data_IF_971696810615
#
_entry.id   IF_971696810615
#
_cell.length_a   1.000
_cell.length_b   1.000
_cell.length_c   1.000
_cell.angle_alpha   90.00
_cell.angle_beta   90.00
_cell.angle_gamma   90.00
#
_symmetry.space_group_name_H-M   'P 1'
#
loop_
_entity.id
_entity.type
_entity.pdbx_description
1 polymer ?
#
# COMPACT_ATOMS: atom_id res chain seq x y z
N UNK A 1 -8.67 15.34 -19.92
CA UNK A 1 -7.03 15.49 -19.32
C UNK A 1 -6.63 13.96 -19.78
N UNK A 2 -5.20 14.60 -20.45
CA UNK A 2 -3.98 13.97 -20.23
C UNK A 2 -3.06 14.01 -19.60
N UNK A 3 -3.10 12.19 -18.92
CA UNK A 3 -1.92 11.61 -17.77
C UNK A 3 -0.47 11.68 -18.72
N UNK A 4 0.21 12.51 -19.51
CA UNK A 4 1.59 12.62 -20.11
C UNK A 4 2.63 12.91 -19.67
N UNK A 5 2.62 13.46 -18.38
CA UNK A 5 3.03 14.58 -17.65
C UNK A 5 4.16 14.04 -16.46
N UNK A 6 3.65 12.68 -16.06
CA UNK A 6 4.02 12.06 -14.49
C UNK A 6 5.84 11.49 -14.56
N UNK A 7 6.42 11.74 -15.79
CA UNK A 7 7.69 11.38 -15.73
C UNK A 7 8.74 12.45 -15.58
N UNK A 8 8.44 13.32 -14.96
CA UNK A 8 9.33 14.15 -14.23
C UNK A 8 9.95 13.49 -13.33
N UNK A 9 11.54 13.16 -13.25
CA UNK A 9 12.93 13.27 -12.61
C UNK A 9 12.80 12.86 -11.42
N UNK A 10 12.60 11.34 -11.07
CA UNK A 10 13.09 10.76 -10.01
C UNK A 10 14.80 10.67 -10.08
N UNK A 11 15.45 11.65 -9.53
CA UNK A 11 16.20 12.45 -9.08
C UNK A 11 16.48 10.88 -8.03
N UNK A 12 17.81 10.46 -7.98
CA UNK A 12 18.63 10.00 -7.06
C UNK A 12 18.40 9.93 -6.02
N UNK A 13 17.72 9.59 -5.25
CA UNK A 13 17.44 9.72 -3.89
C UNK A 13 18.07 8.61 -3.13
N UNK A 14 18.53 7.65 -4.03
CA UNK A 14 19.64 6.26 -3.19
C UNK A 14 20.86 6.49 -4.10
N UNK A 15 21.79 7.51 -3.90
CA UNK A 15 23.00 7.44 -3.74
C UNK A 15 23.60 8.65 -2.85
N UNK A 16 23.09 8.82 -1.72
CA UNK A 16 24.23 8.66 -0.28
C UNK A 16 23.16 8.35 0.69
N UNK A 17 23.27 7.02 0.56
CA UNK A 17 23.20 6.48 2.43
C UNK A 17 24.34 7.29 2.78
N UNK A 18 24.70 8.26 2.79
CA UNK A 18 25.54 8.81 3.88
C UNK A 18 25.91 8.14 5.16
N UNK A 19 26.85 7.13 5.07
CA UNK A 19 27.81 6.83 5.97
C UNK A 19 28.04 8.07 6.80
N UNK A 20 27.08 8.91 7.45
CA UNK A 20 27.32 9.25 8.76
C UNK A 20 27.90 8.49 9.86
N UNK A 21 29.15 8.08 10.09
CA UNK A 21 29.48 7.67 11.03
C UNK A 21 28.35 8.50 12.46
N UNK A 22 27.32 7.97 12.68
CA UNK A 22 26.41 7.88 13.79
C UNK A 22 27.67 7.42 15.09
N UNK A 23 28.80 7.57 15.25
CA UNK A 23 29.17 7.57 16.38
C UNK A 23 28.34 7.74 17.40
N UNK A 24 27.82 6.99 17.72
CA UNK A 24 26.41 6.85 18.69
C UNK A 24 27.50 7.30 20.19
N UNK A 25 26.88 8.46 20.27
CA UNK A 25 27.46 8.95 22.10
C UNK A 25 26.85 8.32 22.79
N UNK A 26 26.76 7.03 22.88
CA UNK A 26 26.19 6.10 24.25
C UNK A 26 27.06 6.20 25.24
N UNK A 27 26.41 7.15 26.14
CA UNK A 27 27.18 7.38 27.36
C UNK A 27 27.59 6.13 27.91
N UNK A 28 28.80 5.91 28.65
CA UNK A 28 29.11 4.44 29.78
C UNK A 28 27.78 3.91 30.15
N UNK A 29 27.09 4.55 30.63
CA UNK A 29 25.64 4.02 31.49
C UNK A 29 24.75 3.30 30.77
N UNK A 30 24.79 3.74 29.49
CA UNK A 30 23.42 2.96 28.35
C UNK A 30 24.45 1.60 27.79
N UNK A 31 25.49 1.51 27.46
CA UNK A 31 25.95 0.78 27.19
C UNK A 31 25.87 -0.53 28.24
N UNK A 32 26.40 -0.24 29.63
CA UNK A 32 25.65 -1.16 30.99
C UNK A 32 24.30 -1.55 30.82
N UNK A 33 23.48 -0.78 30.57
CA UNK A 33 22.29 -1.13 30.72
C UNK A 33 21.68 -2.43 29.25
N UNK A 34 21.94 -1.80 28.27
CA UNK A 34 21.90 -2.36 27.21
C UNK A 34 22.76 -3.93 26.98
N UNK A 35 23.52 -3.99 28.05
CA UNK A 35 24.22 -5.79 28.46
C UNK A 35 23.36 -6.49 29.07
N UNK A 36 23.08 -5.33 30.19
CA UNK A 36 21.98 -6.64 31.46
C UNK A 36 20.57 -6.73 30.67
N UNK A 37 20.32 -5.74 30.21
CA UNK A 37 18.77 -6.26 29.28
C UNK A 37 19.13 -7.70 28.45
N UNK A 38 20.49 -7.16 27.68
CA UNK A 38 20.64 -8.43 26.70
C UNK A 38 20.79 -10.06 27.60
N UNK A 39 22.01 -9.66 28.41
CA UNK A 39 21.99 -10.78 29.16
C UNK A 39 20.29 -11.18 30.11
N UNK A 40 19.38 -10.89 30.57
CA UNK A 40 18.11 -11.00 31.07
C UNK A 40 17.31 -11.58 29.95
N UNK A 41 17.49 -11.13 28.76
CA UNK A 41 16.69 -11.84 27.76
C UNK A 41 17.16 -12.70 27.12
N UNK A 42 18.32 -13.17 27.28
CA UNK A 42 19.25 -14.32 26.62
C UNK A 42 19.10 -15.78 27.87
N UNK A 43 18.91 -15.22 28.95
CA UNK A 43 18.78 -16.54 30.19
C UNK A 43 17.15 -16.40 30.28
N UNK A 44 15.81 -15.36 30.32
CA UNK A 44 14.91 -16.02 29.58
C UNK A 44 14.53 -16.77 28.18
N UNK A 45 14.83 -16.79 27.18
CA UNK A 45 15.01 -17.89 26.08
C UNK A 45 15.24 -19.24 26.44
N UNK A 46 16.77 -19.27 27.23
CA UNK A 46 17.03 -20.37 27.52
C UNK A 46 16.55 -21.43 28.20
N UNK A 47 15.68 -20.48 29.62
CA UNK A 47 15.00 -21.17 30.64
C UNK A 47 13.43 -21.68 29.82
N UNK A 48 13.06 -21.46 28.74
CA UNK A 48 11.90 -21.33 27.96
C UNK A 48 11.99 -22.33 27.07
N UNK A 49 12.69 -23.16 26.65
CA UNK A 49 13.44 -24.20 26.31
C UNK A 49 12.14 -25.87 26.79
N UNK A 50 11.26 -26.04 25.93
CA UNK A 50 10.16 -27.09 26.62
C UNK A 50 11.06 -28.43 26.53
N UNK A 51 11.01 -29.13 27.04
CA UNK A 51 11.86 -30.64 27.15
C UNK A 51 10.80 -31.30 25.86
N UNK A 52 12.39 -31.62 25.27
CA UNK A 52 12.28 -32.22 23.99
C UNK A 52 11.48 -33.83 24.11
N UNK A 53 10.45 -33.81 23.83
CA UNK A 53 9.37 -34.55 23.79
C UNK A 53 9.94 -35.61 21.91
N UNK A 54 9.97 -36.95 22.95
CA UNK A 54 10.25 -38.30 21.63
C UNK A 54 9.59 -38.29 20.36
N UNK A 55 9.44 -38.80 19.34
CA UNK A 55 9.13 -38.88 17.67
C UNK A 55 8.29 -39.93 17.79
N UNK A 56 6.87 -39.59 18.45
CA UNK A 56 5.53 -40.23 18.51
C UNK A 56 5.60 -40.53 16.74
N UNK A 57 5.06 -41.78 16.47
CA UNK A 57 5.37 -42.80 15.13
C UNK A 57 3.69 -42.45 14.85
N UNK A 58 3.47 -43.05 13.40
CA UNK A 58 2.13 -43.37 12.82
C UNK A 58 0.65 -42.90 12.96
N UNK A 59 0.02 -42.33 12.13
CA UNK A 59 -1.17 -42.30 12.04
C UNK A 59 -2.16 -41.94 10.29
N UNK A 60 -2.26 -42.42 9.61
CA UNK A 60 -2.73 -42.47 8.28
C UNK A 60 -4.48 -42.40 8.49
N UNK A 61 -4.78 -41.55 6.88
CA UNK A 61 -6.00 -41.69 6.55
C UNK A 61 -6.31 -40.84 5.67
N UNK A 62 -6.25 -41.75 4.52
CA UNK A 62 -7.35 -40.64 3.11
C UNK A 62 -8.65 -40.80 3.37
N UNK A 63 -8.95 -39.58 2.00
CA UNK A 63 -10.62 -39.47 2.55
C UNK A 63 -10.97 -38.80 1.09
N UNK A 64 -11.27 -39.71 -0.30
CA UNK A 64 -11.14 -39.30 -1.26
C UNK A 64 -12.72 -38.37 -1.26
N UNK A 65 -11.94 -37.24 -1.80
CA UNK A 65 -12.93 -36.36 -2.30
C UNK A 65 -14.42 -36.35 -3.31
N UNK A 66 -15.49 -36.20 -3.38
CA UNK A 66 -16.09 -36.52 -4.34
C UNK A 66 -16.61 -34.95 -5.46
N UNK A 67 -17.04 -34.94 -6.42
CA UNK A 67 -17.16 -33.74 -7.36
C UNK A 67 -18.12 -33.44 -7.37
N UNK A 68 -18.20 -31.46 -7.40
CA UNK A 68 -18.92 -31.12 -7.03
C UNK A 68 -19.41 -30.39 -8.76
N UNK A 69 -20.58 -30.13 -9.26
CA UNK A 69 -21.00 -30.00 -10.48
C UNK A 69 -20.77 -28.12 -10.64
N UNK A 70 -20.12 -27.99 -11.60
CA UNK A 70 -20.44 -26.43 -12.37
C UNK A 70 -21.46 -26.19 -12.78
N UNK A 71 -22.08 -25.08 -12.20
CA UNK A 71 -23.10 -24.62 -12.41
C UNK A 71 -22.88 -22.99 -13.23
N UNK A 72 -23.77 -23.04 -14.73
CA UNK A 72 -23.77 -21.89 -15.45
C UNK A 72 -24.14 -20.64 -15.19
N UNK A 73 -24.21 -19.84 -15.75
CA UNK A 73 -25.27 -18.58 -15.83
C UNK A 73 -24.31 -17.69 -14.69
N UNK A 74 -24.04 -16.03 -15.83
CA UNK A 74 -24.93 -15.56 -16.72
C UNK A 74 -24.18 -14.31 -17.29
N UNK A 75 -24.69 -14.39 -18.69
CA UNK A 75 -24.22 -12.84 -19.47
C UNK A 75 -25.39 -12.36 -18.98
N UNK A 76 -24.86 -10.77 -18.84
CA UNK A 76 -26.19 -9.46 -19.60
C UNK A 76 -25.80 -9.02 -20.74
N UNK A 77 -26.30 -8.92 -21.98
CA UNK A 77 -26.54 -8.68 -23.04
C UNK A 77 -27.22 -7.13 -23.00
N UNK A 78 -26.82 -6.41 -23.37
CA UNK A 78 -27.61 -5.14 -23.61
C UNK A 78 -27.22 -3.66 -23.11
N UNK A 79 -26.84 -2.39 -23.64
CA UNK A 79 -27.77 -1.86 -24.75
C UNK A 79 -26.76 -0.32 -25.41
N UNK A 80 -27.13 -0.30 -26.44
CA UNK A 80 -26.79 0.82 -27.42
C UNK A 80 -27.79 1.81 -27.00
N UNK A 81 -26.87 3.23 -27.14
CA UNK A 81 -27.68 4.07 -26.87
C UNK A 81 -26.17 5.42 -27.71
N UNK A 82 -26.38 5.54 -28.91
CA UNK A 82 -26.26 6.77 -29.42
C UNK A 82 -26.70 7.79 -29.01
N UNK A 83 -26.03 9.10 -28.68
CA UNK A 83 -27.38 10.60 -28.89
C UNK A 83 -25.89 11.25 -29.23
N UNK A 84 -25.53 11.59 -30.37
CA UNK A 84 -24.28 12.13 -30.51
C UNK A 84 -25.42 13.73 -30.83
N UNK A 85 -25.14 14.68 -29.45
CA UNK A 85 -25.60 16.09 -29.54
C UNK A 85 -24.51 17.37 -29.45
N UNK A 86 -24.06 17.46 -31.15
CA UNK A 86 -23.25 18.22 -31.08
C UNK A 86 -23.29 19.82 -30.85
N UNK A 87 -22.90 20.23 -29.91
CA UNK A 87 -23.39 21.22 -29.04
C UNK A 87 -22.00 22.00 -29.46
N UNK A 88 -22.45 23.14 -30.68
CA UNK A 88 -21.32 24.33 -31.07
C UNK A 88 -21.25 25.68 -30.36
N UNK A 89 -20.23 25.25 -29.44
CA UNK A 89 -20.16 26.63 -28.20
C UNK A 89 -19.10 27.64 -28.76
N UNK A 90 -19.74 28.81 -28.85
CA UNK A 90 -18.87 30.26 -29.71
C UNK A 90 -17.85 30.30 -28.99
N UNK A 91 -16.50 31.11 -29.52
CA UNK A 91 -15.50 31.26 -29.42
C UNK A 91 -15.24 32.78 -28.85
N UNK A 92 -16.11 33.02 -27.81
CA UNK A 92 -15.36 34.44 -26.95
C UNK A 92 -15.18 34.69 -25.96
N UNK A 93 -14.65 35.62 -25.59
CA UNK A 93 -14.03 36.21 -23.78
C UNK A 93 -13.25 35.19 -23.37
N UNK A 94 -11.95 35.80 -23.75
CA UNK A 94 -10.61 35.95 -23.17
C UNK A 94 -10.99 36.78 -21.65
N UNK A 95 -11.41 36.02 -20.96
CA UNK A 95 -11.49 36.53 -19.52
C UNK A 95 -10.80 35.54 -18.63
N UNK A 96 -9.67 36.41 -17.71
CA UNK A 96 -8.27 36.14 -16.99
C UNK A 96 -9.14 35.76 -15.85
N UNK A 97 -10.14 34.76 -15.70
CA UNK A 97 -10.76 34.39 -13.90
C UNK A 97 -9.40 33.25 -13.66
N UNK A 98 -8.73 34.06 -13.02
CA UNK A 98 -7.44 33.69 -11.77
C UNK A 98 -8.92 32.82 -11.26
N UNK A 99 -8.99 31.43 -11.76
CA UNK A 99 -9.62 30.65 -10.87
C UNK A 99 -9.25 30.64 -10.31
N UNK A 100 -9.71 30.65 -8.88
CA UNK A 100 -9.09 30.20 -7.18
C UNK A 100 -9.95 29.04 -7.33
N UNK A 101 -9.57 28.04 -7.72
CA UNK A 101 -10.25 26.19 -7.84
C UNK A 101 -9.82 25.78 -6.53
N UNK A 102 -10.92 26.11 -5.82
CA UNK A 102 -10.60 25.56 -4.29
C UNK A 102 -10.21 23.87 -4.19
N UNK A 103 -8.75 24.57 -3.78
CA UNK A 103 -7.74 23.67 -3.68
C UNK A 103 -8.48 22.39 -2.88
N UNK A 104 -8.44 21.39 -3.66
CA UNK A 104 -9.46 20.08 -3.19
C UNK A 104 -8.76 19.78 -2.05
N UNK A 105 -9.67 19.93 -1.02
CA UNK A 105 -8.76 19.75 0.02
C UNK A 105 -8.89 17.69 0.48
N UNK A 106 -7.86 17.29 -0.05
CA UNK A 106 -7.53 16.23 0.53
C UNK A 106 -7.32 15.51 2.16
N UNK A 107 -8.13 16.14 2.94
CA UNK A 107 -8.25 15.60 4.52
C UNK A 107 -8.62 14.44 4.68
N UNK A 108 -8.18 13.62 5.25
CA UNK A 108 -8.43 12.40 6.33
C UNK A 108 -9.87 12.92 6.79
N UNK A 109 -11.00 12.18 7.22
CA UNK A 109 -11.87 11.77 7.02
C UNK A 109 -11.87 10.90 8.29
N UNK A 110 -12.75 11.15 9.55
CA UNK A 110 -12.83 10.30 10.49
C UNK A 110 -14.15 9.72 10.67
N UNK A 111 -14.01 8.23 9.33
CA UNK A 111 -15.46 7.37 9.71
C UNK A 111 -15.84 7.04 11.50
N UNK A 112 -17.23 7.42 11.59
CA UNK A 112 -17.65 7.01 13.32
C UNK A 112 -17.47 5.59 12.92
N UNK A 113 -17.95 4.83 12.01
CA UNK A 113 -18.35 3.35 12.23
C UNK A 113 -17.58 2.74 11.37
N UNK A 114 -16.47 2.49 11.71
CA UNK A 114 -15.24 1.77 10.44
C UNK A 114 -15.01 0.57 10.86
N UNK A 115 -15.44 -0.20 9.80
CA UNK A 115 -15.65 -1.86 10.05
C UNK A 115 -15.03 -2.09 8.89
N UNK A 116 -13.54 -2.91 9.15
CA UNK A 116 -12.84 -3.63 8.34
C UNK A 116 -13.74 -4.69 8.32
N UNK A 117 -13.09 -5.52 7.19
CA UNK A 117 -13.66 -6.92 7.09
C UNK A 117 -12.80 -7.90 7.67
N UNK A 118 -12.53 -9.31 7.82
CA UNK A 118 -11.96 -10.05 8.34
C UNK A 118 -10.82 -10.70 6.68
N UNK A 119 -10.39 -9.25 6.22
CA UNK A 119 -9.77 -9.79 4.84
C UNK A 119 -8.49 -9.46 5.16
N UNK A 120 -7.77 -10.03 4.09
CA UNK A 120 -5.83 -10.18 3.72
C UNK A 120 -5.84 -8.47 4.24
N UNK A 121 -4.40 -8.33 4.66
CA UNK A 121 -3.43 -6.88 4.96
C UNK A 121 -3.88 -5.81 3.73
N UNK A 122 -3.81 -6.65 2.29
CA UNK A 122 -3.65 -5.50 1.33
C UNK A 122 -5.64 -5.05 1.15
N UNK A 123 -6.54 -5.97 1.10
CA UNK A 123 -7.87 -5.12 1.43
C UNK A 123 -8.05 -4.48 2.58
N UNK A 124 -7.70 -4.43 4.07
CA UNK A 124 -8.00 -3.77 4.75
C UNK A 124 -7.41 -2.35 4.50
N UNK A 125 -6.37 -2.26 3.87
CA UNK A 125 -5.60 -1.35 3.20
C UNK A 125 -6.43 -0.17 2.73
N UNK A 126 -6.58 -0.86 1.15
CA UNK A 126 -7.74 -0.36 0.71
C UNK A 126 -9.06 0.03 0.98
N UNK A 127 -9.94 -0.93 1.74
CA UNK A 127 -11.22 -0.64 2.89
C UNK A 127 -10.76 1.25 3.58
N UNK A 128 -9.90 0.57 4.37
CA UNK A 128 -9.30 1.80 4.97
C UNK A 128 -9.16 3.15 4.49
N UNK A 129 -8.05 2.77 2.69
CA UNK A 129 -8.78 4.32 2.22
C UNK A 129 -9.76 4.55 1.68
N UNK A 130 -10.83 3.69 1.36
CA UNK A 130 -11.63 4.44 1.31
C UNK A 130 -12.60 4.84 1.81
N UNK A 131 -12.70 4.28 3.14
CA UNK A 131 -13.24 5.03 4.49
C UNK A 131 -12.72 6.58 4.45
N UNK A 132 -11.55 7.05 4.36
CA UNK A 132 -10.39 7.77 4.62
C UNK A 132 -10.35 8.57 4.16
N UNK A 133 -10.31 8.59 2.58
CA UNK A 133 -9.87 9.18 1.43
C UNK A 133 -11.02 9.69 0.28
N UNK A 134 -11.42 10.55 0.42
CA UNK A 134 -11.99 11.16 -1.07
C UNK A 134 -10.99 10.97 -2.31
N UNK A 135 -9.69 11.58 -1.93
CA UNK A 135 -8.57 12.20 -2.51
C UNK A 135 -6.87 11.82 -1.68
N UNK A 136 -6.00 11.61 -2.44
CA UNK A 136 -5.19 12.03 -2.00
C UNK A 136 -3.80 13.00 -2.68
N UNK A 137 -3.20 13.56 -1.79
CA UNK A 137 -1.87 14.35 -2.97
C UNK A 137 -0.57 12.70 -2.77
N UNK A 138 -0.67 12.10 -1.96
CA UNK A 138 0.58 11.26 -1.69
C UNK A 138 -0.07 9.85 -1.15
N UNK A 139 0.54 8.99 -1.86
CA UNK A 139 0.18 7.35 -1.33
C UNK A 139 1.23 6.86 -1.41
N UNK A 140 1.37 6.09 -0.28
CA UNK A 140 2.41 5.03 0.04
C UNK A 140 1.92 3.77 -0.47
N UNK A 141 3.26 2.94 -1.32
CA UNK A 141 3.11 1.57 -1.35
C UNK A 141 4.00 1.00 -0.91
N UNK A 142 3.87 -0.27 -0.02
CA UNK A 142 4.66 -1.50 0.57
C UNK A 142 4.30 -2.58 0.30
N UNK A 143 5.36 -3.81 0.27
CA UNK A 143 4.27 -5.15 0.01
C UNK A 143 3.75 -5.45 1.42
N UNK A 144 2.71 -6.67 2.08
CA UNK A 144 1.95 -6.61 3.06
C UNK A 144 3.08 -7.81 3.80
N UNK A 145 4.08 -8.46 3.17
CA UNK A 145 4.66 -9.66 3.85
C UNK A 145 6.19 -8.51 4.40
N UNK A 146 6.56 -6.89 4.00
CA UNK A 146 7.78 -6.21 4.21
C UNK A 146 7.25 -5.02 5.55
N UNK A 147 7.63 -6.32 6.50
CA UNK A 147 7.14 -4.85 7.97
C UNK A 147 8.41 -3.93 8.04
N UNK A 148 9.72 -4.45 7.18
CA UNK A 148 10.86 -2.94 7.01
C UNK A 148 10.29 -1.70 5.96
N UNK A 149 9.99 -2.44 4.87
CA UNK A 149 9.41 -1.25 4.19
C UNK A 149 7.94 -0.62 4.50
N UNK A 150 6.94 -1.24 5.13
CA UNK A 150 5.87 -0.77 6.10
C UNK A 150 6.79 0.38 7.03
N UNK A 151 7.34 0.03 7.94
CA UNK A 151 8.18 1.01 9.12
C UNK A 151 8.51 2.05 8.36
N UNK A 152 9.64 1.77 6.90
CA UNK A 152 10.54 2.81 6.81
C UNK A 152 9.49 4.07 6.00
N UNK A 153 8.00 3.30 5.63
CA UNK A 153 7.27 4.18 5.05
C UNK A 153 6.26 5.12 5.68
N UNK A 154 5.73 4.74 7.75
CA UNK A 154 5.86 5.11 8.65
C UNK A 154 6.79 6.33 9.08
N UNK A 155 7.93 5.71 8.96
CA UNK A 155 9.01 6.84 9.57
C UNK A 155 9.29 7.93 8.66
N UNK A 156 8.77 8.09 7.78
CA UNK A 156 9.06 8.99 6.74
C UNK A 156 8.01 9.65 6.79
N UNK A 157 7.02 9.52 7.66
CA UNK A 157 5.68 9.86 7.64
C UNK A 157 5.26 10.82 5.97
N UNK A 158 4.66 9.99 5.39
CA UNK A 158 4.04 9.98 4.44
C UNK A 158 2.55 10.87 4.47
N UNK A 159 2.08 11.17 3.51
CA UNK A 159 0.99 12.36 3.95
C UNK A 159 -0.27 12.04 3.81
N UNK A 160 -0.43 10.54 3.13
CA UNK A 160 -1.56 9.96 2.64
C UNK A 160 -1.44 8.63 2.87
N UNK A 161 -2.62 7.61 2.41
CA UNK A 161 -2.86 6.48 2.80
C UNK A 161 -1.78 5.36 2.49
N UNK A 162 -1.52 4.58 3.46
CA UNK A 162 -0.44 3.21 2.81
C UNK A 162 -1.22 2.69 2.70
N UNK A 163 -0.69 1.50 1.51
CA UNK A 163 -1.64 0.95 0.46
C UNK A 163 -0.88 -0.41 0.28
N UNK A 164 -1.32 -1.44 0.15
CA UNK A 164 -0.52 -2.95 0.91
C UNK A 164 -0.52 -3.89 -0.29
N UNK A 165 0.52 -3.95 -0.76
CA UNK A 165 0.23 -4.97 -2.19
C UNK A 165 0.46 -6.43 -1.69
N UNK A 166 -0.20 -7.29 -1.75
CA UNK A 166 0.00 -8.90 -2.08
C UNK A 166 1.06 -9.74 -2.07
N UNK A 167 0.89 -10.44 -2.36
CA UNK A 167 1.63 -11.39 -3.47
C UNK A 167 1.76 -10.88 -5.35
N UNK A 168 0.50 -10.42 -5.41
CA UNK A 168 0.27 -9.55 -6.66
C UNK A 168 0.17 -8.18 -7.13
N UNK A 169 0.26 -7.23 -7.73
CA UNK A 169 -0.28 -6.12 -7.90
C UNK A 169 -1.59 -6.81 -8.67
N UNK A 170 -2.87 -6.17 -7.78
CA UNK A 170 -4.27 -6.81 -8.17
C UNK A 170 -5.08 -5.23 -9.05
N UNK A 171 -5.61 -5.70 -9.11
CA UNK A 171 -6.84 -4.54 -9.86
C UNK A 171 -7.80 -3.67 -9.09
N UNK A 172 -8.28 -4.35 -8.21
CA UNK A 172 -8.48 -3.41 -6.89
C UNK A 172 -7.85 -2.38 -5.98
N UNK A 173 -6.30 -3.00 -6.11
CA UNK A 173 -5.15 -1.49 -6.12
C UNK A 173 -5.47 -0.60 -6.87
N UNK A 174 -5.16 -1.37 -8.45
CA UNK A 174 -4.92 -0.33 -9.22
C UNK A 174 -5.90 0.40 -9.31
N UNK A 175 -7.24 0.40 -9.20
CA UNK A 175 -8.85 0.91 -9.09
C UNK A 175 -8.86 2.07 -7.77
N UNK A 176 -8.11 1.78 -6.94
CA UNK A 176 -7.61 2.45 -5.46
C UNK A 176 -6.93 3.59 -5.76
N UNK A 177 -5.38 3.51 -6.43
CA UNK A 177 -4.66 4.25 -6.56
C UNK A 177 -5.35 5.42 -8.01
N UNK A 178 -6.25 4.31 -8.82
CA UNK A 178 -6.80 5.50 -9.76
C UNK A 178 -7.57 6.81 -9.00
N UNK A 179 -8.80 6.33 -8.18
CA UNK A 179 -9.55 6.79 -7.67
C UNK A 179 -8.54 8.01 -6.82
N UNK A 180 -8.14 7.88 -5.86
CA UNK A 180 -7.41 8.44 -4.99
C UNK A 180 -6.87 9.33 -6.06
N UNK A 181 -5.85 9.57 -7.34
CA UNK A 181 -5.64 9.98 -8.54
C UNK A 181 -4.33 10.90 -7.69
N UNK A 182 -3.73 10.19 -7.00
CA UNK A 182 -2.06 11.23 -6.23
C UNK A 182 -1.30 11.87 -7.45
N UNK A 183 -0.96 12.69 -6.95
CA UNK A 183 0.37 13.58 -7.61
C UNK A 183 1.62 12.55 -7.70
N UNK A 184 1.69 12.15 -5.67
CA UNK A 184 2.92 11.46 -5.67
C UNK A 184 2.83 10.43 -5.52
N UNK A 185 3.58 8.89 -5.72
CA UNK A 185 3.75 7.43 -5.26
C UNK A 185 4.66 7.54 -4.47
N UNK A 186 4.87 7.32 -3.09
CA UNK A 186 6.30 6.25 -2.40
C UNK A 186 6.14 5.06 -2.40
N UNK A 187 6.95 4.85 -2.73
CA UNK A 187 7.01 2.72 -2.64
C UNK A 187 8.54 2.36 -1.94
N UNK A 188 8.17 1.61 -0.95
CA UNK A 188 9.37 0.89 -0.51
C UNK A 188 9.25 -0.20 -0.32
N UNK A 189 10.20 -1.32 -0.37
CA UNK A 189 10.28 -3.06 -0.95
C UNK A 189 10.30 -2.93 -2.24
N UNK A 190 10.42 -1.87 -3.26
CA UNK A 190 10.01 -2.29 -4.93
C UNK A 190 11.13 -1.94 -5.37
N UNK A 191 11.16 -3.04 -6.34
CA UNK A 191 12.43 -2.79 -7.93
C UNK A 191 11.80 -1.62 -8.56
N UNK A 192 12.52 -0.34 -8.34
CA UNK A 192 11.97 0.71 -9.33
C UNK A 192 12.33 0.63 -10.87
N UNK A 193 12.93 -0.67 -11.52
CA UNK A 193 12.58 -0.80 -12.67
C UNK A 193 11.21 -1.91 -13.16
N UNK A 194 10.72 -2.27 -12.11
CA UNK A 194 9.31 -2.88 -12.29
C UNK A 194 8.53 -2.05 -11.74
N UNK A 195 8.33 -1.45 -10.55
CA UNK A 195 6.91 -0.11 -10.27
C UNK A 195 6.47 0.32 -11.18
N UNK A 196 7.59 0.94 -12.11
CA UNK A 196 6.77 2.47 -13.08
C UNK A 196 6.04 1.51 -14.16
N UNK A 197 6.50 -0.06 -14.95
CA UNK A 197 5.94 -1.22 -15.98
C UNK A 197 4.99 -1.32 -15.32
N UNK A 198 4.70 -1.91 -14.18
CA UNK A 198 2.98 -2.85 -13.29
C UNK A 198 2.55 -1.55 -13.63
N UNK A 199 2.33 0.00 -12.82
CA UNK A 199 1.68 1.16 -13.23
C UNK A 199 0.91 1.69 -14.28
N UNK A 200 1.92 1.38 -15.17
CA UNK A 200 1.83 2.19 -16.87
C UNK A 200 0.84 1.22 -17.08
N UNK A 201 0.22 -0.10 -17.02
CA UNK A 201 -0.52 -1.15 -17.15
C UNK A 201 -1.69 -0.57 -16.78
N UNK A 202 -1.86 0.51 -16.05
CA UNK A 202 -3.26 0.41 -15.31
C UNK A 202 -3.57 2.22 -15.35
N UNK A 203 -2.77 3.19 -16.13
CA UNK A 203 -2.58 4.31 -16.79
C UNK A 203 -3.15 4.89 -17.60
#
# INVERSE_FOLDING_TARGET
MSIRSYLMRFGSYYRRVSRYPMRPRFSRRSVALLAVLAALLLAAVLSDLPGREAPGDAGTAETPGAPVPSDANSTPAGATGENASTQRVSPDAQGTTTSTEPERLCAPRIPEDLRLSDTAPAMAGIELSQAMYDCAHEVGLAFATDPDAISALVARGIRGPLLLVGSLFDVRLANEIRRLAPERIVAAGFDQRVLPRTLADFA
#
